data_IF_735674715958
#
_entry.id   IF_735674715958
#
_cell.length_a   1.000
_cell.length_b   1.000
_cell.length_c   1.000
_cell.angle_alpha   90.00
_cell.angle_beta   90.00
_cell.angle_gamma   90.00
#
_symmetry.space_group_name_H-M   'P 1'
#
loop_
_entity.id
_entity.type
_entity.pdbx_description
1 polymer ?
#
# COMPACT_ATOMS: atom_id res chain seq x y z
N UNK A 1 10.74 -3.14 -16.93
CA UNK A 1 11.37 -3.01 -15.90
C UNK A 1 9.94 -2.41 -14.93
N UNK A 2 9.95 -2.57 -13.21
CA UNK A 2 8.68 -2.44 -12.17
C UNK A 2 8.64 -1.14 -12.38
N UNK A 3 9.64 -0.25 -12.92
CA UNK A 3 9.95 1.42 -12.71
C UNK A 3 8.25 1.95 -13.47
N UNK A 4 8.07 1.08 -14.44
CA UNK A 4 7.62 1.86 -15.27
C UNK A 4 5.74 2.02 -15.16
N UNK A 5 5.49 1.36 -13.91
CA UNK A 5 4.32 0.97 -12.94
C UNK A 5 4.43 1.79 -12.23
N UNK A 6 5.34 2.61 -11.73
CA UNK A 6 5.28 3.64 -10.45
C UNK A 6 4.72 4.81 -10.97
N UNK A 7 3.71 5.46 -10.45
CA UNK A 7 3.81 6.94 -10.65
C UNK A 7 3.94 7.92 -10.44
N UNK A 8 4.51 9.04 -11.16
CA UNK A 8 5.17 10.01 -11.40
C UNK A 8 5.11 10.69 -9.66
N UNK A 9 4.01 10.85 -9.04
CA UNK A 9 3.45 11.38 -7.92
C UNK A 9 4.75 10.61 -6.28
N UNK A 10 4.67 9.03 -6.98
CA UNK A 10 5.69 8.16 -6.07
C UNK A 10 7.06 8.55 -5.96
N UNK A 11 7.68 9.06 -7.57
CA UNK A 11 9.09 9.52 -7.47
C UNK A 11 9.20 10.65 -6.97
N UNK A 12 8.19 11.79 -7.26
CA UNK A 12 8.51 13.09 -6.57
C UNK A 12 8.68 12.83 -5.00
N UNK A 13 8.19 12.21 -4.44
CA UNK A 13 7.61 11.89 -2.57
C UNK A 13 9.09 11.03 -2.55
N UNK A 14 9.03 9.76 -2.62
CA UNK A 14 10.15 9.25 -2.46
C UNK A 14 11.78 10.16 -2.91
N UNK A 15 11.32 10.90 -3.41
CA UNK A 15 13.09 11.57 -4.29
C UNK A 15 13.96 10.52 -4.90
N UNK A 16 14.46 10.02 -4.18
CA UNK A 16 15.48 9.31 -5.00
C UNK A 16 14.88 7.71 -5.32
N UNK A 17 15.61 7.21 -5.84
CA UNK A 17 15.03 5.40 -6.59
C UNK A 17 15.21 4.82 -5.39
N UNK A 18 16.43 4.66 -4.69
CA UNK A 18 16.74 3.90 -3.67
C UNK A 18 15.33 3.98 -2.43
N UNK A 19 15.25 4.85 -1.81
CA UNK A 19 14.16 5.13 -0.97
C UNK A 19 13.05 4.52 -1.15
N UNK A 20 12.37 4.70 -2.70
CA UNK A 20 11.46 4.12 -3.32
C UNK A 20 11.67 2.43 -3.06
N UNK A 21 12.42 1.96 -3.59
CA UNK A 21 13.09 0.65 -4.08
C UNK A 21 13.01 -0.08 -2.49
N UNK A 22 13.84 0.44 -1.33
CA UNK A 22 13.76 0.14 -0.04
C UNK A 22 12.58 -0.22 0.48
N UNK A 23 11.18 0.76 0.24
CA UNK A 23 10.14 0.78 0.56
C UNK A 23 9.07 -0.97 -0.04
N UNK A 24 9.50 -0.56 -1.42
CA UNK A 24 8.82 -2.09 -2.34
C UNK A 24 9.89 -3.35 -1.92
N UNK A 25 10.67 -3.36 -1.34
CA UNK A 25 11.30 -4.34 -0.68
C UNK A 25 11.28 -4.99 0.36
N UNK A 26 10.45 -3.59 1.25
CA UNK A 26 9.74 -4.15 2.66
C UNK A 26 8.55 -4.46 2.85
N UNK A 27 7.92 -4.58 1.49
CA UNK A 27 6.40 -4.93 0.97
C UNK A 27 7.20 -6.35 0.41
N UNK A 28 7.57 -6.26 -0.55
CA UNK A 28 8.47 -7.63 -0.63
C UNK A 28 8.39 -8.87 -0.15
N UNK A 29 9.85 -8.27 0.72
CA UNK A 29 9.93 -9.41 2.12
C UNK A 29 9.09 -9.81 2.95
N UNK A 30 7.63 -9.12 3.22
CA UNK A 30 6.52 -9.68 4.11
C UNK A 30 5.17 -9.94 3.30
N UNK A 31 5.66 -10.91 2.45
CA UNK A 31 4.68 -11.54 1.23
C UNK A 31 5.38 -13.01 1.12
N UNK A 32 4.23 -13.45 0.68
CA UNK A 32 4.68 -14.71 -0.42
C UNK A 32 5.36 -14.43 -1.59
N UNK A 33 6.74 -15.49 -1.67
CA UNK A 33 7.80 -14.87 -2.60
C UNK A 33 7.33 -15.16 -3.83
N UNK A 34 6.22 -15.92 -4.02
CA UNK A 34 5.23 -16.08 -5.26
C UNK A 34 4.11 -15.08 -5.64
N UNK A 35 4.13 -13.99 -4.96
CA UNK A 35 2.74 -13.44 -4.79
C UNK A 35 3.00 -12.29 -5.36
N UNK A 36 2.38 -11.57 -6.40
CA UNK A 36 2.41 -10.04 -7.05
C UNK A 36 1.00 -9.49 -6.67
N UNK A 37 1.46 -8.18 -5.29
CA UNK A 37 0.18 -7.47 -5.22
C UNK A 37 -0.26 -6.11 -5.84
N UNK A 38 0.73 -6.39 -7.26
CA UNK A 38 0.61 -5.32 -8.17
C UNK A 38 0.17 -5.78 -9.37
N UNK A 39 0.71 -6.57 -9.92
CA UNK A 39 0.73 -7.51 -11.68
C UNK A 39 -0.22 -8.43 -11.23
N UNK A 40 -0.08 -9.24 -9.98
CA UNK A 40 -0.70 -10.63 -9.69
C UNK A 40 -2.50 -10.86 -9.96
N UNK A 41 -2.42 -12.09 -10.07
CA UNK A 41 -4.34 -12.29 -10.31
C UNK A 41 -5.14 -11.67 -9.34
N UNK A 42 -6.61 -12.36 -9.40
CA UNK A 42 -7.69 -11.75 -8.44
C UNK A 42 -7.58 -12.45 -7.07
N UNK A 43 -6.28 -13.31 -6.58
CA UNK A 43 -6.14 -13.69 -5.99
C UNK A 43 -5.61 -13.04 -4.46
N UNK A 44 -5.99 -13.09 -2.75
CA UNK A 44 -5.53 -12.36 -1.80
C UNK A 44 -3.87 -12.30 -1.98
N UNK A 45 -3.37 -11.49 -1.49
CA UNK A 45 -1.73 -11.36 -1.38
C UNK A 45 -2.06 -11.27 0.09
N UNK A 46 -1.71 -11.95 1.01
CA UNK A 46 -1.47 -11.84 2.39
C UNK A 46 0.04 -11.39 2.83
N UNK A 47 -0.21 -10.39 3.93
CA UNK A 47 1.05 -9.65 4.68
C UNK A 47 1.59 -10.68 5.53
N UNK A 48 2.58 -10.46 6.13
CA UNK A 48 2.96 -11.41 7.08
C UNK A 48 4.14 -10.54 7.71
N UNK A 49 4.09 -9.05 7.76
CA UNK A 49 4.94 -7.87 8.16
C UNK A 49 4.21 -7.38 9.99
N UNK A 50 4.51 -6.30 9.90
CA UNK A 50 3.97 -5.93 11.00
C UNK A 50 2.58 -4.99 10.51
N UNK A 51 2.05 -5.24 12.08
CA UNK A 51 0.57 -4.88 12.28
C UNK A 51 0.18 -4.02 12.92
N UNK A 52 -0.67 -3.10 12.69
CA UNK A 52 -1.47 -2.23 14.02
C UNK A 52 -1.89 -3.07 15.15
N UNK A 53 -2.35 -2.81 16.35
CA UNK A 53 -2.61 -2.86 16.99
C UNK A 53 -4.01 -2.58 17.57
N UNK A 54 -4.59 -2.43 16.16
CA UNK A 54 -6.25 -2.27 16.13
C UNK A 54 -7.29 -3.61 15.91
N UNK A 55 -8.58 -3.51 16.07
CA UNK A 55 -8.65 -4.78 15.95
C UNK A 55 -10.37 -4.40 14.48
N UNK A 56 -10.42 -4.95 13.72
CA UNK A 56 -9.22 -5.81 13.19
C UNK A 56 -7.51 -5.42 13.22
N UNK A 57 -6.69 -6.25 13.07
CA UNK A 57 -5.48 -5.66 13.11
C UNK A 57 -5.05 -5.19 11.06
N UNK A 58 -4.45 -4.51 10.96
CA UNK A 58 -4.21 -3.88 9.96
C UNK A 58 -2.62 -4.09 9.17
N UNK A 59 -2.53 -4.17 8.01
CA UNK A 59 -1.21 -4.49 7.32
C UNK A 59 -0.23 -3.09 7.67
N UNK A 60 0.87 -3.29 8.44
CA UNK A 60 1.55 -1.43 8.31
C UNK A 60 3.14 -1.70 7.90
N UNK A 61 3.75 -0.70 7.85
CA UNK A 61 5.25 -0.83 7.58
C UNK A 61 5.27 0.59 8.61
N UNK A 62 6.66 0.61 8.61
CA UNK A 62 7.18 1.93 9.09
C UNK A 62 8.54 2.75 8.08
N UNK A 63 7.83 3.84 7.75
CA UNK A 63 8.61 4.31 6.45
C UNK A 63 8.98 5.93 7.46
N UNK A 64 10.37 6.70 7.03
CA UNK A 64 10.74 7.90 6.76
C UNK A 64 10.09 8.84 6.02
N UNK A 65 8.86 9.40 6.22
CA UNK A 65 8.63 10.55 5.44
C UNK A 65 9.75 11.22 4.90
N UNK A 66 9.69 11.80 3.46
CA UNK A 66 10.00 13.13 3.11
C UNK A 66 10.43 14.57 4.06
N UNK A 67 11.09 14.49 4.53
CA UNK A 67 11.57 15.88 5.58
C UNK A 67 11.05 15.36 6.71
N UNK A 68 11.40 14.18 7.29
CA UNK A 68 11.16 13.87 8.79
C UNK A 68 12.47 12.89 8.86
N UNK A 69 12.56 13.09 10.34
CA UNK A 69 13.92 12.33 10.19
C UNK A 69 13.65 11.27 11.73
N UNK A 70 11.94 10.42 11.56
CA UNK A 70 11.85 9.71 12.41
C UNK A 70 10.90 9.06 11.27
N UNK A 71 10.87 7.37 11.77
CA UNK A 71 10.36 6.54 11.28
C UNK A 71 8.59 6.52 11.87
N UNK A 72 7.93 7.01 10.35
CA UNK A 72 6.35 6.87 10.86
C UNK A 72 5.85 5.34 10.63
N UNK A 73 4.20 5.00 11.03
CA UNK A 73 3.54 4.28 11.13
C UNK A 73 2.69 4.64 9.83
N UNK A 74 2.78 3.51 8.45
CA UNK A 74 1.96 4.10 7.17
C UNK A 74 1.09 2.65 6.78
N UNK A 75 -0.01 2.53 6.76
CA UNK A 75 -0.68 1.35 5.94
C UNK A 75 -0.01 1.15 4.90
N UNK A 76 0.45 -0.43 4.44
CA UNK A 76 0.57 -0.88 3.02
C UNK A 76 -0.25 -0.79 1.93
N UNK A 77 -1.44 -0.72 2.36
CA UNK A 77 -2.68 -0.22 1.17
C UNK A 77 -2.65 0.86 0.90
N UNK A 78 -2.41 1.91 1.57
CA UNK A 78 -2.41 2.90 1.31
C UNK A 78 -1.19 3.79 0.42
N UNK A 79 -0.10 2.78 0.94
CA UNK A 79 1.00 2.59 0.44
C UNK A 79 1.29 2.35 -1.22
N UNK A 80 0.53 1.26 -1.48
CA UNK A 80 0.35 0.70 -3.01
C UNK A 80 -0.79 1.12 -3.54
N UNK A 81 -2.07 2.38 -3.01
CA UNK A 81 -2.46 2.62 -4.06
C UNK A 81 -1.91 3.94 -4.00
N UNK A 82 -0.78 4.83 -3.24
CA UNK A 82 -0.36 5.90 -3.57
C UNK A 82 0.97 5.86 -4.69
N UNK A 83 1.20 4.42 -4.94
CA UNK A 83 2.70 4.05 -5.83
C UNK A 83 2.43 4.03 -7.20
N UNK A 84 1.41 3.03 -6.76
CA UNK A 84 0.59 2.54 -8.24
C UNK A 84 -0.56 2.84 -9.09
N UNK A 85 -1.73 2.95 -7.67
CA UNK A 85 -2.96 2.89 -8.43
C UNK A 85 -2.82 4.35 -9.55
N UNK A 86 -4.02 4.50 -10.43
CA UNK A 86 -3.96 5.59 -11.71
C UNK A 86 -4.40 6.58 -10.94
N UNK A 87 -4.28 7.97 -11.92
CA UNK A 87 -4.79 9.15 -10.81
C UNK A 87 -6.18 8.80 -10.85
N UNK A 88 -7.42 8.46 -11.60
CA UNK A 88 -8.81 8.13 -11.69
C UNK A 88 -9.14 7.40 -9.94
N UNK A 89 -8.37 6.30 -9.92
CA UNK A 89 -8.33 5.32 -8.85
C UNK A 89 -8.06 5.96 -7.14
N UNK A 90 -6.89 7.06 -7.18
CA UNK A 90 -6.38 7.57 -6.58
C UNK A 90 -7.04 8.52 -6.57
N UNK A 91 -8.05 9.39 -6.86
CA UNK A 91 -8.91 10.90 -6.57
C UNK A 91 -9.69 10.02 -5.91
N UNK A 92 -11.13 9.39 -5.96
CA UNK A 92 -11.66 8.57 -5.49
C UNK A 92 -11.19 7.86 -4.04
N UNK A 93 -9.68 7.55 -3.88
CA UNK A 93 -9.15 6.95 -2.70
C UNK A 93 -9.21 7.89 -1.61
N UNK A 94 -8.61 9.22 -2.40
CA UNK A 94 -8.10 10.16 -1.48
C UNK A 94 -9.65 11.01 -0.64
N UNK A 95 -10.78 10.55 -1.39
CA UNK A 95 -11.93 11.28 -0.60
C UNK A 95 -12.54 10.84 0.47
N UNK A 96 -12.00 9.53 0.63
CA UNK A 96 -12.02 8.59 1.63
C UNK A 96 -11.14 8.94 3.31
N UNK A 97 -12.10 8.37 4.36
CA UNK A 97 -11.23 8.81 4.97
C UNK A 97 -9.93 8.88 5.01
N UNK A 98 -8.79 9.47 6.31
CA UNK A 98 -7.67 8.88 6.27
C UNK A 98 -6.89 7.89 7.53
N UNK A 99 -7.83 6.72 7.26
CA UNK A 99 -7.53 5.44 7.58
C UNK A 99 -7.17 4.50 7.34
N UNK A 100 -6.65 3.09 6.89
CA UNK A 100 -6.49 2.09 6.24
C UNK A 100 -7.86 1.77 5.41
N UNK A 101 -7.38 1.84 3.81
CA UNK A 101 -8.71 1.46 2.78
C UNK A 101 -9.17 -0.09 3.20
N UNK A 102 -10.28 -0.23 3.88
CA UNK A 102 -11.24 -1.37 3.24
C UNK A 102 -10.98 -2.25 2.29
N UNK A 103 -10.16 -3.32 2.54
CA UNK A 103 -10.22 -4.68 1.39
C UNK A 103 -11.99 -5.38 0.91
N UNK A 104 -11.76 -5.33 -0.04
CA UNK A 104 -13.26 -5.55 -1.28
C UNK A 104 -13.18 -7.25 -0.73
N UNK A 105 -12.57 -8.06 -0.92
CA UNK A 105 -11.93 -9.42 -0.12
C UNK A 105 -12.81 -10.07 1.55
N UNK A 106 -12.73 -8.65 2.41
CA UNK A 106 -13.06 -8.82 3.68
C UNK A 106 -11.45 -8.90 4.65
N UNK A 107 -10.44 -9.03 4.25
CA UNK A 107 -9.71 -8.99 5.02
C UNK A 107 -8.20 -8.18 4.82
N UNK A 108 -8.07 -7.60 6.10
CA UNK A 108 -7.42 -6.41 5.85
C UNK A 108 -5.97 -6.56 6.06
N UNK A 109 -5.56 -7.59 6.33
CA UNK A 109 -3.95 -8.56 5.84
C UNK A 109 -3.56 -8.36 4.46
N UNK A 110 -4.66 -8.59 3.50
CA UNK A 110 -4.42 -8.47 2.26
C UNK A 110 -4.12 -7.02 1.46
N UNK A 111 -2.90 -7.27 0.88
CA UNK A 111 -2.09 -6.18 0.31
C UNK A 111 -2.39 -6.11 -1.34
N UNK A 112 -3.05 -7.10 -2.12
CA UNK A 112 -3.43 -6.77 -3.42
C UNK A 112 -4.09 -5.76 -3.74
N UNK A 113 -3.88 -5.04 -4.51
CA UNK A 113 -3.61 -3.57 -4.81
C UNK A 113 -5.24 -3.14 -5.82
N UNK A 114 -5.65 -4.47 -6.43
CA UNK A 114 -7.32 -4.70 -6.92
C UNK A 114 -8.21 -4.72 -5.99
N UNK A 115 -8.06 -5.64 -4.84
CA UNK A 115 -8.83 -5.46 -3.31
C UNK A 115 -8.92 -4.08 -2.99
N UNK A 116 -8.36 -3.09 -2.88
CA UNK A 116 -8.98 -2.01 -2.25
C UNK A 116 -10.00 -1.51 -2.73
N UNK A 117 -10.95 -1.17 -1.34
CA UNK A 117 -12.64 -0.82 -1.84
C UNK A 117 -11.77 0.86 -2.02
N UNK A 118 -12.80 1.14 -3.30
CA UNK A 118 -12.49 2.82 -3.66
C UNK A 118 -14.01 3.27 -3.43
N UNK A 119 -14.91 2.53 -2.46
CA UNK A 119 -15.92 2.92 -2.24
C UNK A 119 -16.29 3.24 -0.24
N UNK A 120 -17.15 4.13 0.05
CA UNK A 120 -17.35 3.98 1.32
C UNK A 120 -18.10 3.02 1.51
N UNK A 121 -17.97 2.00 2.72
CA UNK A 121 -18.41 1.22 3.10
C UNK A 121 -19.80 1.84 4.07
N UNK A 122 -21.04 1.97 3.21
CA UNK A 122 -22.22 1.67 4.11
C UNK A 122 -22.16 1.04 4.87
N UNK A 123 -22.43 1.28 5.87
CA UNK A 123 -22.87 0.36 7.31
C UNK A 123 -24.30 0.59 7.26
#
# INVERSE_FOLDING_TARGET
SWEQYVHPRAREFFQTHDRLTESLMSIARNIHYTDDPILGGDSCVYWYGDVTKDVPEQAALRLVKPGEDVESVTYVNRLLAFIFATDESFEKLMRLPKEPFKMVCGDQLCVNLKHIGAEPSYR
#
